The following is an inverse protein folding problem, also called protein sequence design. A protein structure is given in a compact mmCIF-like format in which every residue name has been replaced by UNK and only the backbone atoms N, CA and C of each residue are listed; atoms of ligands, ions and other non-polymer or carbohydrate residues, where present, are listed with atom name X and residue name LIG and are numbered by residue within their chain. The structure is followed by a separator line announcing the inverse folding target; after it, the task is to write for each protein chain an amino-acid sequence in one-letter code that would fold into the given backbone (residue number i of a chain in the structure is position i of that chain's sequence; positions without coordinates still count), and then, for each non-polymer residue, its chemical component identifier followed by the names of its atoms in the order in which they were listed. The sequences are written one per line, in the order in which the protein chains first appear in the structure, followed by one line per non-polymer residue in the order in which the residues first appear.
data_IF_735471848347
#
_entry.id   IF_735471848347
#
_cell.length_a   1.000
_cell.length_b   1.000
_cell.length_c   1.000
_cell.angle_alpha   90.00
_cell.angle_beta   90.00
_cell.angle_gamma   90.00
#
_symmetry.space_group_name_H-M   'P 1'
#
loop_
_entity.id
_entity.type
_entity.pdbx_description
1 polymer ?
#
# COMPACT_ATOMS: atom_id res chain seq x y z
N UNK A 1 -10.19 15.82 3.89
CA UNK A 1 -8.99 15.00 4.64
C UNK A 1 -8.29 14.07 4.12
N UNK A 2 -7.06 13.43 3.94
CA UNK A 2 -7.02 12.75 2.99
C UNK A 2 -7.29 11.22 3.32
N UNK A 3 -7.52 10.60 2.46
CA UNK A 3 -7.98 9.09 2.55
C UNK A 3 -7.36 8.11 2.04
N UNK A 4 -7.41 6.98 1.92
CA UNK A 4 -6.69 5.49 1.32
C UNK A 4 -7.57 5.42 0.26
N UNK A 5 -7.08 5.22 -1.28
CA UNK A 5 -7.77 4.32 -2.06
C UNK A 5 -7.21 3.32 -3.00
N UNK A 6 -7.79 2.57 -3.81
CA UNK A 6 -6.40 1.61 -4.28
C UNK A 6 -5.74 2.47 -5.35
N UNK A 7 -4.36 1.76 -5.44
CA UNK A 7 -3.53 2.43 -6.56
C UNK A 7 -3.80 2.41 -7.81
N UNK A 8 -4.15 3.30 -8.74
CA UNK A 8 -4.16 3.60 -10.54
C UNK A 8 -2.90 3.00 -10.74
N UNK A 9 -3.21 2.32 -12.35
CA UNK A 9 -1.55 2.69 -13.10
C UNK A 9 -1.23 4.59 -13.10
N UNK A 10 -2.02 5.44 -13.25
CA UNK A 10 -1.57 6.79 -13.31
C UNK A 10 -0.81 7.23 -12.07
N UNK A 11 -1.10 6.70 -10.75
CA UNK A 11 -0.16 6.75 -9.81
C UNK A 11 1.28 6.25 -9.84
N UNK A 12 1.68 5.03 -10.70
CA UNK A 12 2.62 4.55 -10.51
C UNK A 12 4.03 5.61 -10.67
N UNK A 13 4.51 6.49 -11.84
CA UNK A 13 4.78 7.70 -11.67
C UNK A 13 5.27 8.57 -10.46
N UNK A 14 4.07 8.59 -9.52
CA UNK A 14 4.57 9.63 -8.55
C UNK A 14 4.85 8.77 -7.41
N UNK A 15 4.57 7.26 -7.02
CA UNK A 15 5.08 6.51 -6.32
C UNK A 15 6.95 6.07 -6.61
N UNK A 16 6.91 6.43 -7.39
CA UNK A 16 8.31 6.53 -8.33
C UNK A 16 9.16 6.83 -7.63
N UNK A 17 8.77 8.50 -7.27
CA UNK A 17 9.23 9.72 -6.91
C UNK A 17 9.52 9.78 -5.57
N UNK A 18 8.26 9.42 -4.96
CA UNK A 18 8.10 8.85 -3.51
C UNK A 18 9.43 7.83 -2.77
N UNK A 19 9.58 7.15 -3.33
CA UNK A 19 10.30 6.15 -3.40
C UNK A 19 11.44 6.50 -3.55
N UNK A 20 11.93 7.13 -4.00
CA UNK A 20 13.76 7.94 -3.92
C UNK A 20 13.66 8.35 -2.47
N UNK A 21 12.63 8.26 -1.68
CA UNK A 21 12.81 8.58 0.16
C UNK A 21 14.07 7.45 0.30
N UNK A 22 13.86 6.26 -0.14
CA UNK A 22 14.88 4.91 0.09
C UNK A 22 15.99 4.84 -1.06
N UNK A 23 17.08 5.55 -0.94
CA UNK A 23 18.38 5.82 -1.92
C UNK A 23 18.72 4.41 -2.10
N UNK A 24 18.54 3.79 -0.75
CA UNK A 24 19.62 2.25 -0.85
C UNK A 24 18.57 0.82 -1.41
N UNK A 25 17.19 1.66 -1.38
CA UNK A 25 16.49 0.58 -1.88
C UNK A 25 15.65 0.41 -3.05
N UNK A 26 16.32 0.39 -4.44
CA UNK A 26 15.35 1.01 -5.82
C UNK A 26 14.33 -0.14 -6.20
N UNK A 27 13.62 0.48 -6.78
CA UNK A 27 12.58 -0.65 -6.80
C UNK A 27 11.81 0.17 -8.50
N UNK A 28 12.02 -0.80 -9.68
CA UNK A 28 11.03 -0.67 -10.83
C UNK A 28 9.79 -0.37 -10.53
N UNK A 29 9.26 0.71 -11.76
CA UNK A 29 8.09 0.93 -11.75
C UNK A 29 6.89 -0.77 -12.27
N UNK A 30 7.19 -1.29 -12.78
CA UNK A 30 7.23 -2.79 -13.14
C UNK A 30 6.50 -3.71 -11.28
N UNK A 31 7.76 -3.16 -10.76
CA UNK A 31 7.17 -4.06 -9.36
C UNK A 31 5.99 -3.25 -9.12
N UNK A 32 5.99 -2.08 -8.85
CA UNK A 32 4.39 -1.24 -7.91
C UNK A 32 3.45 -1.77 -9.08
N UNK A 33 3.79 -1.76 -10.22
CA UNK A 33 2.60 -1.80 -11.50
C UNK A 33 2.31 -3.10 -11.07
N UNK A 34 3.03 -4.48 -10.87
CA UNK A 34 2.92 -5.60 -10.95
C UNK A 34 1.76 -6.08 -9.59
N UNK A 35 2.49 -5.36 -8.39
CA UNK A 35 1.67 -5.52 -6.73
C UNK A 35 0.42 -4.62 -7.21
N UNK A 36 0.22 -3.76 -7.61
CA UNK A 36 -1.00 -3.46 -7.93
C UNK A 36 -2.12 -3.85 -8.46
N UNK A 37 -1.46 -4.42 -10.14
CA UNK A 37 -1.96 -5.81 -10.60
C UNK A 37 -2.76 -6.68 -9.59
N UNK A 38 -1.86 -7.62 -9.19
CA UNK A 38 -2.00 -8.83 -8.38
C UNK A 38 -2.69 -8.90 -6.96
N UNK A 39 -2.60 -7.17 -6.53
CA UNK A 39 -2.88 -7.74 -5.14
C UNK A 39 -3.40 -5.98 -5.04
N UNK A 40 -4.91 -5.65 -5.61
CA UNK A 40 -4.82 -3.96 -5.48
C UNK A 40 -5.23 -3.73 -3.98
N UNK A 41 -6.08 -4.62 -3.33
CA UNK A 41 -6.55 -4.66 -2.12
C UNK A 41 -5.32 -4.30 -1.09
N UNK A 42 -3.83 -4.56 -0.92
CA UNK A 42 -2.81 -3.89 -0.50
C UNK A 42 -1.46 -3.06 -0.74
N UNK A 43 -2.53 -2.49 -2.29
CA UNK A 43 -1.72 -1.38 -3.10
C UNK A 43 -2.89 -0.19 -3.30
N UNK A 44 -1.99 0.38 -2.24
CA UNK A 44 -3.42 1.96 -1.78
C UNK A 44 -1.88 3.06 -1.85
N UNK A 45 -2.85 4.28 -2.38
CA UNK A 45 -2.26 5.56 -2.08
C UNK A 45 -3.33 6.57 -1.27
N UNK A 46 -2.77 7.32 -0.62
CA UNK A 46 -3.13 8.36 0.54
C UNK A 46 -3.44 9.90 -0.50
N UNK A 47 -4.30 10.02 -0.92
CA UNK A 47 -5.20 11.31 -1.36
C UNK A 47 -5.79 12.24 -0.68
N UNK A 48 -5.80 13.59 -1.26
CA UNK A 48 -7.51 14.66 -0.87
C UNK A 48 -8.09 14.46 -1.95
N UNK A 49 -9.14 15.46 -1.98
CA UNK A 49 -10.77 15.10 -2.72
C UNK A 49 -10.17 16.09 -3.98
N UNK A 50 -8.74 16.70 -4.04
CA UNK A 50 -8.50 16.89 -5.72
C UNK A 50 -7.19 15.73 -6.10
N UNK A 51 -7.01 15.00 -5.92
CA UNK A 51 -6.29 13.77 -5.92
C UNK A 51 -4.50 13.86 -5.70
N UNK A 52 -4.59 15.10 -4.74
CA UNK A 52 -2.91 15.33 -4.88
C UNK A 52 -2.87 14.27 -3.67
N UNK A 53 -1.26 13.33 -3.81
CA UNK A 53 -0.83 12.34 -3.23
C UNK A 53 0.06 12.79 -2.16
N UNK A 54 -0.01 12.46 -1.23
CA UNK A 54 0.51 12.50 0.44
C UNK A 54 1.28 11.21 1.02
N UNK A 55 1.01 10.20 0.36
CA UNK A 55 1.64 9.09 0.53
C UNK A 55 1.42 7.57 -0.15
N UNK A 56 1.79 6.17 -0.45
CA UNK A 56 1.22 5.21 -0.28
C UNK A 56 2.17 3.94 0.61
N UNK A 57 0.86 2.57 0.38
CA UNK A 57 1.39 2.03 1.33
C UNK A 57 1.28 0.49 0.33
N UNK A 58 2.30 -0.16 0.10
CA UNK A 58 2.50 -1.74 -0.98
C UNK A 58 2.47 -2.53 0.08
N UNK A 59 2.01 -3.78 -0.59
CA UNK A 59 1.92 -4.79 0.64
C UNK A 59 1.28 -6.06 -0.20
N UNK A 60 1.69 -7.18 0.19
CA UNK A 60 1.03 -8.60 -0.98
C UNK A 60 1.13 -9.76 0.31
N UNK A 61 0.33 -10.71 -0.07
CA UNK A 61 0.63 -12.15 0.74
C UNK A 61 2.07 -12.55 0.38
N UNK A 62 2.24 -13.43 1.31
CA UNK A 62 3.82 -14.22 1.09
C UNK A 62 3.41 -15.39 2.09
N UNK A 63 4.56 -16.46 1.52
CA UNK A 63 5.10 -17.35 2.43
C UNK A 63 5.83 -16.90 3.37
N UNK A 64 5.32 -17.37 4.54
CA UNK A 64 6.44 -16.63 6.24
C UNK A 64 7.55 -17.22 5.85
N UNK A 65 8.68 -16.30 6.13
CA UNK A 65 10.08 -16.87 5.95
C UNK A 65 10.59 -16.75 4.31
N UNK A 66 9.69 -16.38 3.68
CA UNK A 66 9.89 -16.41 2.37
C UNK A 66 9.97 -15.07 1.70
N UNK A 67 10.81 -13.62 2.06
CA UNK A 67 10.58 -12.63 1.19
C UNK A 67 11.11 -12.72 0.19
N UNK A 68 10.40 -12.12 -0.86
CA UNK A 68 10.81 -11.65 -1.92
C UNK A 68 12.85 -10.80 -2.17
N UNK A 69 13.42 -11.17 -3.14
CA UNK A 69 14.19 -10.26 -3.65
C UNK A 69 13.97 -8.67 -3.68
N UNK A 70 14.66 -7.45 -3.42
CA UNK A 70 14.71 -6.45 -3.77
C UNK A 70 14.33 -6.18 -5.41
N UNK A 71 13.15 -5.56 -5.65
CA UNK A 71 13.10 -5.23 -7.49
C UNK A 71 12.42 -6.14 -7.91
N UNK A 72 12.02 -7.24 -7.21
CA UNK A 72 11.53 -8.92 -8.35
C UNK A 72 10.02 -8.67 -8.12
N UNK A 73 9.82 -9.40 -9.49
CA UNK A 73 8.23 -9.28 -9.72
C UNK A 73 7.86 -10.65 -8.88
N UNK A 74 6.42 -11.04 -8.02
CA UNK A 74 5.87 -12.10 -7.47
C UNK A 74 5.55 -13.02 -8.74
N UNK A 75 5.04 -12.25 -9.92
CA UNK A 75 4.83 -13.12 -11.18
C UNK A 75 2.97 -13.58 -10.84
N UNK A 76 3.15 -14.24 -9.67
CA UNK A 76 1.30 -14.78 -8.98
C UNK A 76 1.20 -14.51 -7.62
N UNK A 77 0.31 -14.64 -7.00
CA UNK A 77 0.13 -14.66 -5.37
C UNK A 77 0.39 -15.96 -5.09
N UNK A 78 1.25 -16.33 -4.28
CA UNK A 78 1.59 -17.74 -4.17
C UNK A 78 -0.01 -18.31 -3.25
N UNK A 79 -0.85 -19.57 -3.49
CA UNK A 79 -1.62 -20.02 -3.06
C UNK A 79 -1.88 -20.41 -1.80
N UNK A 80 -0.71 -20.43 -1.26
CA UNK A 80 -0.41 -21.42 -0.12
C UNK A 80 0.33 -20.41 0.99
N UNK A 81 -0.13 -18.63 0.76
CA UNK A 81 0.45 -17.63 1.13
C UNK A 81 -0.50 -17.31 2.27
N UNK A 82 0.58 -17.67 3.73
CA UNK A 82 0.34 -17.65 5.17
C UNK A 82 0.52 -16.44 5.80
N UNK A 83 0.94 -15.32 5.22
CA UNK A 83 1.43 -14.03 6.04
C UNK A 83 1.22 -12.81 4.51
N UNK A 84 1.21 -11.86 5.83
CA UNK A 84 0.96 -10.36 5.06
C UNK A 84 2.61 -9.72 4.52
N UNK A 85 3.10 -9.24 4.13
CA UNK A 85 4.07 -8.35 3.62
C UNK A 85 4.18 -7.00 3.42
N UNK A 86 4.31 -6.27 4.64
CA UNK A 86 4.51 -4.90 3.68
C UNK A 86 5.73 -4.80 3.21
N UNK A 87 5.53 -4.19 1.98
CA UNK A 87 6.73 -3.93 1.13
C UNK A 87 7.35 -2.70 0.99
N UNK A 88 6.36 -1.57 0.99
CA UNK A 88 6.91 -0.12 0.76
C UNK A 88 5.68 0.47 1.85
N UNK A 89 6.14 1.46 2.66
CA UNK A 89 5.44 2.53 3.09
C UNK A 89 6.22 4.32 2.90
N UNK A 90 5.40 4.89 2.41
CA UNK A 90 6.21 6.23 2.51
C UNK A 90 4.47 7.47 2.73
N UNK A 91 5.13 8.16 3.73
CA UNK A 91 4.44 9.32 3.86
C UNK A 91 5.15 10.23 3.95
N UNK A 92 4.45 11.63 3.09
CA UNK A 92 5.15 12.88 3.36
C UNK A 92 5.05 13.68 4.84
N UNK A 93 6.19 14.30 4.50
CA UNK A 93 6.54 14.76 6.25
C UNK A 93 5.59 15.37 7.39
N UNK A 94 4.48 16.30 6.40
CA UNK A 94 3.72 17.00 6.64
C UNK A 94 2.58 16.34 7.23
N UNK A 95 2.54 14.99 6.88
CA UNK A 95 1.46 13.94 6.76
C UNK A 95 1.50 12.75 8.31
N UNK A 96 2.87 12.66 8.10
CA UNK A 96 3.52 12.06 9.94
C UNK A 96 2.72 12.46 11.05
N UNK A 97 2.31 11.37 11.93
CA UNK A 97 1.90 11.63 13.24
C UNK A 97 0.11 11.72 13.56
N UNK A 98 -0.20 11.88 12.00
CA UNK A 98 -1.70 12.11 12.08
C UNK A 98 -2.68 11.44 12.43
N UNK A 99 -2.23 9.74 12.80
CA UNK A 99 -3.21 8.85 12.76
C UNK A 99 -3.45 8.65 11.60
N UNK A 100 -2.81 8.25 10.55
CA UNK A 100 -3.55 8.15 9.16
C UNK A 100 -3.26 6.99 8.99
N UNK A 101 -4.48 5.76 9.28
CA UNK A 101 -4.82 4.70 9.58
C UNK A 101 -5.17 3.88 7.86
N UNK A 102 -3.84 2.99 7.48
CA UNK A 102 -4.59 1.97 6.48
C UNK A 102 -4.80 0.64 7.15
N UNK A 103 -6.12 0.41 7.29
CA UNK A 103 -6.71 -1.21 7.71
C UNK A 103 -6.65 -1.85 6.98
N UNK A 104 -5.37 -3.19 7.18
CA UNK A 104 -5.50 -4.30 6.33
C UNK A 104 -6.08 -5.64 7.22
N UNK A 105 -7.66 -5.87 6.73
CA UNK A 105 -7.90 -6.87 7.10
C UNK A 105 -7.62 -7.83 6.57
N UNK A 106 -7.85 -9.11 7.19
CA UNK A 106 -7.87 -10.77 7.22
C UNK A 106 -9.52 -11.01 6.86
N UNK A 107 -10.11 -11.88 6.15
CA UNK A 107 -11.19 -12.37 6.13
C UNK A 107 -11.67 -14.05 6.77
N UNK A 108 -12.40 -14.43 7.39
CA UNK A 108 -12.63 -15.79 7.37
C UNK A 108 -11.99 -16.82 6.88
N UNK A 109 -12.13 -16.53 5.62
CA UNK A 109 -11.26 -17.65 4.64
C UNK A 109 -10.12 -17.00 4.79
N UNK A 110 -9.35 -16.16 5.20
CA UNK A 110 -7.67 -15.83 4.90
C UNK A 110 -7.65 -14.73 3.27
N UNK A 111 -8.42 -14.45 2.73
CA UNK A 111 -8.72 -13.76 2.11
C UNK A 111 -8.72 -12.09 2.35
N UNK A 112 -7.67 -11.37 1.87
CA UNK A 112 -7.49 -9.94 2.42
C UNK A 112 -8.75 -8.69 2.09
N UNK A 113 -8.73 -8.21 2.65
CA UNK A 113 -10.19 -6.66 2.31
C UNK A 113 -9.30 -5.60 2.80
N UNK A 114 -9.31 -4.72 2.08
CA UNK A 114 -9.39 -2.99 2.74
C UNK A 114 -10.35 -2.78 3.45
N UNK A 115 -10.28 -2.56 5.00
CA UNK A 115 -11.14 -1.94 5.57
C UNK A 115 -10.56 -0.25 5.68
N UNK A 116 -11.75 0.81 4.79
CA UNK A 116 -10.75 1.94 4.84
C UNK A 116 -11.78 2.31 5.75
N UNK A 117 -10.78 2.66 6.76
CA UNK A 117 -12.05 2.91 8.22
C UNK A 117 -12.79 4.62 8.06
N UNK A 118 -14.30 4.52 7.67
CA UNK A 118 -14.31 6.10 8.17
C UNK A 118 -13.88 7.03 8.70
N UNK A 119 -13.36 8.16 8.46
CA UNK A 119 -13.00 8.96 9.78
C UNK A 119 -14.30 9.41 11.20
N UNK A 120 -13.75 8.99 12.35
CA UNK A 120 -14.76 8.74 13.01
C UNK A 120 -15.03 10.00 14.03
N UNK A 121 -15.83 10.86 13.38
CA UNK A 121 -16.08 12.38 13.32
C UNK A 121 -16.70 11.85 14.54
N UNK A 122 -16.07 12.70 15.72
CA UNK A 122 -15.92 13.26 17.10
C UNK A 122 -17.56 13.67 17.26
N UNK A 123 -18.27 13.07 17.90
CA UNK A 123 -19.81 13.49 18.27
C UNK A 123 -19.46 14.48 19.21
N UNK A 124 -20.05 15.82 18.63
CA UNK A 124 -20.30 17.14 19.92
C UNK A 124 -21.05 16.34 20.87
N UNK A 125 -20.00 16.79 21.96
CA UNK A 125 -20.82 16.65 22.96
C UNK A 125 -21.40 18.38 23.53
#
# INVERSE_FOLDING_TARGET
MPTWRPTLPSDIPLLLVASLSHPSLPESASVFAERARLFPTGSLVLTDDNDKLYGYAVSHPIRRGQPLALDSLLGAIDVDADAYYIHDVAVVPEMRGRGLRAAFSFDDRGLFRLDIPQPVVPERR
#
